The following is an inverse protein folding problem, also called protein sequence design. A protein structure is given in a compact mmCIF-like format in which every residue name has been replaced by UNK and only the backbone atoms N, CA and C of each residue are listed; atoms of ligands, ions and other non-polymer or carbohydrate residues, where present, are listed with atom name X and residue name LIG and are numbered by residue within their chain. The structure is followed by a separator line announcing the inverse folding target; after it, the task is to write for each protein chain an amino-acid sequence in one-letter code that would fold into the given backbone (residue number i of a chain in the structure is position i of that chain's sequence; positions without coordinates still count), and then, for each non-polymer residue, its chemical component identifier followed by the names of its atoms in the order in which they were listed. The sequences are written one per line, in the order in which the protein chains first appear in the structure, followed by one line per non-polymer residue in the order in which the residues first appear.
data_IF_318897147588
#
_entry.id   IF_318897147588
#
_cell.length_a   1.000
_cell.length_b   1.000
_cell.length_c   1.000
_cell.angle_alpha   90.00
_cell.angle_beta   90.00
_cell.angle_gamma   90.00
#
_symmetry.space_group_name_H-M   'P 1'
#
loop_
_entity.id
_entity.type
_entity.pdbx_description
1 polymer ?
#
# COMPACT_ATOMS: atom_id res chain seq x y z
N UNK A 1 -12.35 5.70 -27.02
CA UNK A 1 -11.29 4.97 -26.17
C UNK A 1 -12.22 3.68 -26.27
N UNK A 2 -11.64 2.48 -26.20
CA UNK A 2 -12.06 1.23 -25.94
C UNK A 2 -11.91 0.89 -24.63
N UNK A 3 -13.34 0.14 -24.26
CA UNK A 3 -13.37 -0.38 -22.53
C UNK A 3 -12.07 -1.46 -21.92
N UNK A 4 -10.88 -1.65 -23.06
CA UNK A 4 -9.60 -1.94 -22.99
C UNK A 4 -8.72 -0.91 -22.12
N UNK A 5 -8.97 0.03 -23.48
CA UNK A 5 -7.85 1.02 -22.25
C UNK A 5 -8.46 1.69 -21.15
N UNK A 6 -10.29 1.72 -20.96
CA UNK A 6 -9.93 2.29 -19.65
C UNK A 6 -9.93 1.34 -18.57
N UNK A 7 -9.83 0.07 -18.49
CA UNK A 7 -9.49 -1.29 -17.93
C UNK A 7 -8.50 -0.93 -17.23
N UNK A 8 -7.14 -0.79 -18.62
CA UNK A 8 -5.87 -0.97 -17.88
C UNK A 8 -5.55 0.78 -16.95
N UNK A 9 -6.00 1.43 -17.55
CA UNK A 9 -5.92 2.96 -16.55
C UNK A 9 -6.35 2.50 -15.33
N UNK A 10 -7.39 2.22 -15.25
CA UNK A 10 -8.31 1.65 -13.31
C UNK A 10 -7.42 1.13 -12.97
N UNK A 11 -7.10 -0.25 -13.52
CA UNK A 11 -6.16 -1.01 -12.96
C UNK A 11 -4.67 -0.50 -12.26
N UNK A 12 -4.36 0.54 -13.37
CA UNK A 12 -3.00 1.13 -13.00
C UNK A 12 -3.17 2.02 -11.67
N UNK A 13 -4.47 2.80 -11.64
CA UNK A 13 -4.59 3.62 -10.81
C UNK A 13 -4.85 2.99 -9.65
N UNK A 14 -5.43 1.87 -9.22
CA UNK A 14 -5.26 1.15 -8.23
C UNK A 14 -4.29 0.64 -7.71
N UNK A 15 -3.26 -0.10 -8.84
CA UNK A 15 -2.08 -0.15 -8.53
C UNK A 15 -1.30 1.27 -7.66
N UNK A 16 -1.40 2.59 -8.31
CA UNK A 16 -0.24 3.49 -7.70
C UNK A 16 -1.14 3.34 -6.10
N UNK A 17 -2.18 4.09 -5.73
CA UNK A 17 -2.84 3.93 -4.95
C UNK A 17 -2.26 2.90 -3.68
N UNK A 18 -2.41 1.27 -3.62
CA UNK A 18 -1.67 -0.03 -3.36
C UNK A 18 -0.11 0.25 -3.27
N UNK A 19 0.74 1.14 -3.92
CA UNK A 19 1.88 1.09 -3.92
C UNK A 19 1.86 2.73 -2.59
N UNK A 20 1.78 3.77 -2.80
CA UNK A 20 1.27 4.52 -2.05
C UNK A 20 0.81 4.05 -1.03
N UNK A 21 0.29 3.37 -0.82
CA UNK A 21 -0.63 2.60 1.13
C UNK A 21 0.83 1.39 1.97
N UNK A 22 1.03 0.83 1.00
CA UNK A 22 2.30 0.28 1.25
C UNK A 22 3.84 0.48 1.46
N UNK A 23 3.65 1.74 1.04
CA UNK A 23 5.28 2.66 0.58
C UNK A 23 4.84 3.79 1.81
N UNK A 24 3.94 4.27 1.85
CA UNK A 24 3.88 5.64 2.68
C UNK A 24 3.47 5.07 4.18
N UNK A 25 2.26 4.40 4.78
CA UNK A 25 1.98 4.36 5.56
C UNK A 25 2.84 3.32 6.56
N UNK A 26 3.82 2.48 6.23
CA UNK A 26 4.55 1.28 6.88
C UNK A 26 5.96 2.54 7.60
N UNK A 27 6.12 3.61 6.01
CA UNK A 27 7.54 4.31 6.50
C UNK A 27 7.13 5.47 7.17
N UNK A 28 5.99 5.83 7.22
CA UNK A 28 5.60 6.74 8.10
C UNK A 28 5.64 6.66 9.60
N UNK A 29 5.17 5.46 10.16
CA UNK A 29 5.01 4.69 11.21
C UNK A 29 6.20 4.15 11.95
N UNK A 30 6.96 3.54 11.01
CA UNK A 30 8.26 3.08 11.55
C UNK A 30 9.38 4.58 11.67
N UNK A 31 9.35 5.80 11.07
CA UNK A 31 9.90 6.82 11.31
C UNK A 31 9.57 7.14 12.72
N UNK A 32 7.83 7.15 12.76
CA UNK A 32 7.37 7.89 14.01
C UNK A 32 7.67 7.17 15.32
N UNK A 33 7.04 6.03 15.12
CA UNK A 33 8.02 4.78 16.47
C UNK A 33 9.36 4.65 16.53
N UNK A 34 9.90 4.75 15.70
CA UNK A 34 11.13 4.46 15.99
C UNK A 34 11.88 4.46 17.52
N UNK A 35 11.74 5.57 18.05
CA UNK A 35 12.55 5.98 18.99
C UNK A 35 11.89 5.17 19.89
N UNK A 36 11.12 5.32 20.15
CA UNK A 36 9.85 4.04 21.40
C UNK A 36 10.21 2.81 20.70
N UNK A 37 10.07 2.47 19.44
CA UNK A 37 10.41 1.07 19.40
C UNK A 37 11.88 0.72 19.62
N UNK A 38 13.08 1.64 19.99
CA UNK A 38 14.33 1.05 20.27
C UNK A 38 14.42 1.90 21.87
N UNK A 39 13.71 1.92 22.14
CA UNK A 39 13.77 2.31 24.05
C UNK A 39 13.55 0.85 24.78
N UNK A 40 13.13 -0.48 23.94
CA UNK A 40 12.83 -1.45 24.88
C UNK A 40 14.33 -2.49 24.58
N UNK A 41 14.77 -2.45 26.31
CA UNK A 41 15.26 -3.03 26.64
C UNK A 41 15.72 -4.65 25.52
N UNK A 42 15.11 -4.98 25.13
CA UNK A 42 15.24 -6.15 23.95
C UNK A 42 14.61 -5.71 22.64
N UNK A 43 15.82 -5.47 21.67
CA UNK A 43 15.20 -5.44 19.78
C UNK A 43 14.61 -6.18 19.18
N UNK A 44 14.01 -7.32 19.97
CA UNK A 44 13.28 -8.08 19.25
C UNK A 44 11.73 -7.71 18.50
N UNK A 45 11.63 -7.08 19.21
CA UNK A 45 9.84 -5.96 18.52
C UNK A 45 10.61 -5.18 17.56
N UNK A 46 11.54 -4.41 17.51
CA UNK A 46 12.16 -3.17 16.68
C UNK A 46 12.80 -3.84 16.05
N UNK A 47 13.16 -5.07 15.28
CA UNK A 47 13.86 -5.75 14.52
C UNK A 47 12.52 -6.24 13.98
N UNK A 48 11.51 -6.79 14.63
CA UNK A 48 10.77 -7.00 13.78
C UNK A 48 9.69 -6.17 13.23
N UNK A 49 9.74 -5.15 13.48
CA UNK A 49 8.83 -3.74 12.81
C UNK A 49 9.98 -3.74 11.96
N UNK A 50 11.34 -3.39 11.93
CA UNK A 50 12.24 -3.29 10.75
C UNK A 50 11.75 -3.93 9.45
N UNK A 51 11.38 -5.76 10.01
CA UNK A 51 11.68 -6.61 8.98
C UNK A 51 10.34 -6.64 8.20
N UNK A 52 8.45 -6.08 9.15
CA UNK A 52 7.61 -5.68 8.34
C UNK A 52 7.73 -4.83 7.34
N UNK A 53 8.35 -3.56 7.85
CA UNK A 53 8.96 -2.31 7.11
C UNK A 53 9.31 -2.51 5.69
N UNK A 54 10.31 -3.77 5.67
CA UNK A 54 11.40 -4.16 4.45
C UNK A 54 10.24 -4.61 3.83
N UNK A 55 9.09 -5.23 4.24
CA UNK A 55 8.58 -6.60 3.41
C UNK A 55 6.99 -5.44 2.63
N UNK A 56 6.70 -4.45 3.34
CA UNK A 56 6.02 -3.44 2.80
C UNK A 56 6.99 -2.42 1.72
N UNK A 57 7.76 -2.10 1.77
CA UNK A 57 8.49 -1.28 0.64
C UNK A 57 8.63 -2.66 -0.70
N UNK A 58 8.80 -4.06 -0.58
CA UNK A 58 9.12 -4.88 -1.44
C UNK A 58 8.00 -4.74 -1.93
N UNK A 59 6.49 -4.67 -1.44
CA UNK A 59 4.94 -4.91 -1.74
C UNK A 59 5.09 -3.58 -2.37
N UNK A 60 5.24 -2.48 -1.90
CA UNK A 60 4.94 -1.27 -2.78
C UNK A 60 5.79 -1.09 -4.04
N UNK A 61 6.99 -1.92 -4.21
CA UNK A 61 7.69 -2.03 -5.39
C UNK A 61 7.29 -2.79 -6.18
N UNK A 62 6.52 -4.11 -5.88
CA UNK A 62 5.90 -5.09 -6.76
C UNK A 62 4.43 -3.91 -7.78
N UNK A 63 3.57 -3.13 -6.76
CA UNK A 63 3.04 -2.69 -7.31
C UNK A 63 3.26 -1.17 -7.95
N UNK A 64 4.42 -0.52 -8.11
CA UNK A 64 5.04 0.32 -8.86
C UNK A 64 5.33 -0.70 -10.20
N UNK A 65 5.79 -1.83 -10.62
CA UNK A 65 5.94 -2.47 -11.46
C UNK A 65 4.42 -2.87 -12.08
N UNK A 66 3.70 -3.19 -11.71
CA UNK A 66 2.09 -3.64 -11.70
C UNK A 66 1.62 -2.59 -12.60
N UNK A 67 1.61 -1.01 -11.89
CA UNK A 67 1.39 0.00 -12.30
C UNK A 67 1.98 0.46 -14.45
N UNK A 68 2.70 0.69 -14.06
CA UNK A 68 3.87 0.67 -14.90
C UNK A 68 3.38 -0.19 -16.49
N UNK A 69 3.63 -1.54 -16.22
CA UNK A 69 2.98 -2.52 -16.62
C UNK A 69 1.15 -2.36 -16.96
N UNK A 70 0.36 -1.52 -16.26
CA UNK A 70 -0.88 -1.73 -16.86
C UNK A 70 -1.43 -0.68 -17.33
N UNK A 71 -0.28 0.45 -17.73
CA UNK A 71 -0.44 1.89 -18.14
C UNK A 71 -0.03 1.46 -20.10
N UNK A 72 1.45 0.14 -19.98
CA UNK A 72 2.05 0.10 -21.32
C UNK A 72 1.37 -0.55 -21.73
N UNK A 73 0.43 -1.36 -20.95
CA UNK A 73 -0.16 -2.72 -21.91
C UNK A 73 -1.69 -2.42 -21.99
N UNK A 74 -1.88 -1.42 -21.80
CA UNK A 74 -3.86 -0.92 -21.82
C UNK A 74 -4.13 -0.90 -23.18
N UNK A 75 -3.22 -1.14 -24.20
CA UNK A 75 -4.01 -1.15 -25.78
C UNK A 75 -3.63 -2.96 -25.59
N UNK A 76 -2.96 -3.78 -25.18
CA UNK A 76 -3.17 -5.23 -25.75
C UNK A 76 -4.11 -5.91 -25.33
N UNK A 77 -4.67 -6.81 -26.03
CA UNK A 77 -5.83 -7.72 -26.15
C UNK A 77 -5.86 -8.91 -25.14
N UNK A 78 -4.33 -9.34 -25.23
CA UNK A 78 -4.01 -10.64 -24.36
C UNK A 78 -4.05 -9.96 -22.56
N UNK A 79 -4.61 -8.53 -22.32
CA UNK A 79 -3.89 -8.28 -21.00
C UNK A 79 -3.07 -7.53 -20.60
N UNK A 80 -3.20 -7.24 -19.44
CA UNK A 80 -2.20 -6.55 -18.64
C UNK A 80 -0.61 -7.26 -18.33
N UNK A 81 -0.30 -8.71 -18.43
CA UNK A 81 0.45 -9.19 -18.20
C UNK A 81 0.95 -8.87 -16.53
N UNK A 82 -0.04 -9.13 -15.82
CA UNK A 82 -0.33 -8.70 -14.31
C UNK A 82 -0.89 -9.82 -13.95
N UNK A 83 -0.14 -11.13 -13.05
CA UNK A 83 -0.85 -11.86 -12.20
C UNK A 83 -2.27 -11.65 -11.56
N UNK A 84 -3.21 -12.31 -11.42
CA UNK A 84 -4.55 -12.54 -10.64
C UNK A 84 -4.46 -12.35 -9.13
N UNK A 85 -3.63 -12.85 -9.09
CA UNK A 85 -3.05 -12.92 -7.08
C UNK A 85 -2.49 -11.41 -6.96
N UNK A 86 -1.63 -10.77 -7.78
CA UNK A 86 -1.74 -9.32 -7.24
C UNK A 86 -2.31 -8.42 -7.68
N UNK A 87 -3.20 -9.10 -8.80
CA UNK A 87 -4.82 -8.08 -8.75
C UNK A 87 -5.80 -7.78 -7.50
N UNK A 88 -5.95 -9.04 -7.29
CA UNK A 88 -6.57 -9.23 -6.26
C UNK A 88 -6.40 -8.93 -5.35
N UNK A 89 -5.19 -8.72 -4.56
CA UNK A 89 -4.70 -8.82 -3.11
C UNK A 89 -4.74 -7.05 -3.35
N UNK A 90 -3.92 -6.51 -4.67
CA UNK A 90 -4.21 -4.81 -4.29
C UNK A 90 -5.12 -4.42 -4.45
N UNK A 91 -6.24 -4.65 -5.08
CA UNK A 91 -7.61 -4.40 -4.83
C UNK A 91 -8.31 -4.72 -3.38
N UNK A 92 -8.12 -5.72 -3.07
CA UNK A 92 -8.65 -6.15 -1.79
C UNK A 92 -8.48 -4.96 -0.46
N UNK A 93 -6.87 -5.24 -0.69
CA UNK A 93 -6.10 -4.27 0.37
C UNK A 93 -6.28 -2.92 0.11
N UNK A 94 -6.50 -2.28 -0.78
CA UNK A 94 -6.67 -0.88 -1.12
C UNK A 94 -8.01 -0.49 -0.58
N UNK A 95 -8.71 -1.02 -1.36
CA UNK A 95 -10.42 -0.85 -0.21
C UNK A 95 -10.26 -1.26 1.22
N UNK A 96 -10.00 -2.32 1.89
CA UNK A 96 -9.98 -2.37 3.30
C UNK A 96 -9.69 -1.26 4.01
N UNK A 97 -8.37 -1.40 3.52
CA UNK A 97 -7.30 0.12 4.23
C UNK A 97 -7.90 1.65 4.19
N UNK A 98 -8.52 1.55 3.02
CA UNK A 98 -8.87 3.09 2.46
C UNK A 98 -10.58 3.47 3.22
N UNK A 99 -11.41 2.27 3.62
CA UNK A 99 -12.40 2.25 4.20
C UNK A 99 -11.78 1.98 5.91
N UNK A 100 -10.79 1.18 6.09
CA UNK A 100 -10.31 1.66 7.40
C UNK A 100 -10.15 3.17 7.88
N UNK A 101 -9.66 4.18 7.04
CA UNK A 101 -9.32 5.28 7.18
C UNK A 101 -10.14 6.41 7.16
N UNK A 102 -11.56 5.81 6.23
CA UNK A 102 -12.80 6.43 6.26
C UNK A 102 -13.49 6.30 7.53
N UNK A 103 -13.56 5.68 7.81
CA UNK A 103 -14.43 4.73 9.42
C UNK A 103 -13.59 5.80 10.40
N UNK A 104 -12.30 5.84 10.35
CA UNK A 104 -11.87 6.24 11.71
C UNK A 104 -12.06 7.73 11.43
N UNK A 105 -12.09 8.19 10.49
CA UNK A 105 -11.94 9.83 10.54
C UNK A 105 -13.70 10.39 10.66
N UNK A 106 -14.35 9.39 10.36
CA UNK A 106 -15.71 9.42 10.54
C UNK A 106 -16.14 9.09 12.48
N UNK A 107 -15.19 8.31 13.20
CA UNK A 107 -15.62 8.33 14.64
C UNK A 107 -14.57 9.34 15.33
N UNK A 108 -13.27 9.10 14.82
CA UNK A 108 -12.15 9.93 15.50
C UNK A 108 -12.49 11.47 15.06
N UNK A 109 -12.53 11.99 13.76
CA UNK A 109 -12.45 13.15 13.46
C UNK A 109 -10.64 13.76 13.16
N UNK A 110 -9.97 12.13 12.94
CA UNK A 110 -8.72 12.13 12.43
C UNK A 110 -8.22 11.26 11.51
N UNK A 111 -7.08 11.70 10.97
CA UNK A 111 -6.85 10.85 10.04
C UNK A 111 -5.98 9.66 10.29
N UNK A 112 -6.62 8.26 10.28
CA UNK A 112 -6.10 7.10 10.51
C UNK A 112 -4.87 6.82 10.41
N UNK A 113 -3.64 6.31 11.22
CA UNK A 113 -2.51 6.10 10.88
C UNK A 113 -1.44 7.71 11.28
N UNK A 114 -1.51 8.67 10.66
CA UNK A 114 -0.97 9.83 10.82
C UNK A 114 -1.55 10.41 12.47
N UNK A 115 -2.37 10.12 12.87
CA UNK A 115 -3.10 10.39 14.25
C UNK A 115 -2.42 9.94 15.37
N UNK A 116 -1.47 8.66 14.47
CA UNK A 116 -1.22 7.54 16.18
C UNK A 116 0.45 8.19 16.80
N UNK A 117 0.21 8.35 18.07
CA UNK A 117 1.70 8.88 18.58
C UNK A 117 2.04 7.52 19.79
N UNK A 118 3.19 7.43 19.75
CA UNK A 118 3.64 6.74 20.53
C UNK A 118 3.43 6.28 21.80
N UNK A 119 3.48 5.36 22.72
CA UNK A 119 3.04 5.84 24.15
C UNK A 119 4.03 6.28 24.79
#
# INVERSE_FOLDING_TARGET
MTSHSLKGIAWGILFFLTAIIYGFIPTFLIIRFWVWLNSFPVYTLSLFMLFLWIVAIIISVIYIVAMVRSFIQRKNEEGLGVPKGVKGFGLVSTVIISLTMIIWYLIFHQLAFLSMVPP
#
